data_IF_705482830710
#
_entry.id   IF_705482830710
#
_cell.length_a   1.000
_cell.length_b   1.000
_cell.length_c   1.000
_cell.angle_alpha   90.00
_cell.angle_beta   90.00
_cell.angle_gamma   90.00
#
_symmetry.space_group_name_H-M   'P 1'
#
loop_
_entity.id
_entity.type
_entity.pdbx_description
1 polymer ?
#
# COMPACT_ATOMS: atom_id res chain seq x y z
N UNK A 1 -8.59 2.91 15.97
CA UNK A 1 -7.91 2.48 14.74
C UNK A 1 -6.73 1.51 15.35
N UNK A 2 -6.95 0.58 14.34
CA UNK A 2 -6.12 -0.45 14.79
C UNK A 2 -4.42 -0.08 14.54
N UNK A 3 -3.22 -1.09 14.92
CA UNK A 3 -1.74 -0.86 14.54
C UNK A 3 -1.36 -0.93 12.78
N UNK A 4 -2.97 -1.80 12.11
CA UNK A 4 -2.63 -2.44 10.81
C UNK A 4 -3.61 -0.78 10.14
N UNK A 5 -4.20 -0.13 10.75
CA UNK A 5 -4.96 1.11 10.00
C UNK A 5 -3.64 2.06 9.95
N UNK A 6 -3.15 2.09 11.31
CA UNK A 6 -2.45 3.18 11.28
C UNK A 6 -1.26 3.07 9.98
N UNK A 7 -0.45 1.54 9.92
CA UNK A 7 0.45 1.05 9.00
C UNK A 7 -0.08 1.90 7.32
N UNK A 8 -1.05 1.35 7.05
CA UNK A 8 -2.02 1.79 6.18
C UNK A 8 -1.84 2.89 5.60
N UNK A 9 -2.28 3.67 6.83
CA UNK A 9 -2.82 5.69 6.67
C UNK A 9 -0.68 5.97 6.33
N UNK A 10 0.08 5.23 7.06
CA UNK A 10 1.29 5.82 6.57
C UNK A 10 1.93 5.42 5.35
N UNK A 11 1.25 4.48 4.77
CA UNK A 11 1.78 3.92 3.28
C UNK A 11 1.10 5.01 2.14
N UNK A 12 -0.03 5.13 2.69
CA UNK A 12 -0.94 6.38 1.88
C UNK A 12 -0.39 7.64 1.67
N UNK A 13 0.65 8.21 2.65
CA UNK A 13 0.95 9.46 2.59
C UNK A 13 2.19 9.16 1.93
N UNK A 14 2.90 8.18 2.24
CA UNK A 14 4.38 7.50 1.17
C UNK A 14 3.80 7.43 -0.23
N UNK A 15 2.69 6.91 -0.39
CA UNK A 15 2.23 7.47 -1.82
C UNK A 15 2.10 8.35 -2.33
N UNK A 16 2.08 9.47 -2.30
CA UNK A 16 1.47 10.65 -2.26
C UNK A 16 2.93 11.20 -2.58
N UNK A 17 3.66 10.36 -2.08
CA UNK A 17 4.96 11.26 -2.62
C UNK A 17 6.27 10.52 -3.33
N UNK A 18 6.40 9.08 -3.12
CA UNK A 18 7.16 8.30 -3.36
C UNK A 18 6.75 7.33 -4.51
N UNK A 19 5.29 6.91 -4.74
CA UNK A 19 4.69 6.36 -5.90
C UNK A 19 4.89 6.83 -6.88
N UNK A 20 5.15 5.99 -8.29
CA UNK A 20 5.48 6.31 -9.78
C UNK A 20 4.89 5.28 -10.23
N UNK A 21 4.05 6.04 -11.23
CA UNK A 21 3.55 4.89 -12.60
C UNK A 21 4.51 4.14 -13.33
N UNK A 22 5.85 4.06 -12.52
CA UNK A 22 7.27 3.51 -14.07
C UNK A 22 6.98 1.96 -13.27
N UNK A 23 6.87 0.82 -13.90
CA UNK A 23 7.13 -0.17 -13.97
C UNK A 23 7.95 -0.56 -12.99
N UNK A 24 9.29 0.13 -12.90
CA UNK A 24 10.53 -0.16 -12.39
C UNK A 24 10.69 0.68 -10.99
N UNK A 25 9.88 1.69 -10.93
CA UNK A 25 9.93 2.67 -9.61
C UNK A 25 8.63 2.13 -8.41
N UNK A 26 8.65 2.70 -7.45
CA UNK A 26 8.14 2.25 -5.76
C UNK A 26 6.82 1.87 -6.07
N UNK A 27 6.16 0.84 -6.42
CA UNK A 27 5.06 0.20 -6.54
C UNK A 27 4.74 -0.13 -4.69
N UNK A 28 3.21 -0.82 -4.84
CA UNK A 28 2.40 -0.92 -3.43
C UNK A 28 3.11 -1.38 -2.40
N UNK A 29 3.81 -2.85 -3.06
CA UNK A 29 4.65 -3.14 -1.67
C UNK A 29 6.13 -2.49 -1.35
N UNK A 30 6.41 -1.81 -1.67
CA UNK A 30 7.14 -1.27 -1.39
C UNK A 30 7.15 -0.05 -0.24
N UNK A 31 6.11 0.48 -0.63
CA UNK A 31 5.60 1.68 0.24
C UNK A 31 4.72 0.55 1.42
N UNK A 32 4.09 -0.67 1.44
CA UNK A 32 3.92 -1.16 2.52
C UNK A 32 5.34 -1.85 3.48
N UNK A 33 6.60 -2.16 2.48
CA UNK A 33 7.00 -2.36 3.62
C UNK A 33 8.16 -1.75 4.16
N UNK A 34 7.84 -0.12 3.52
CA UNK A 34 7.91 1.16 4.26
C UNK A 34 7.41 1.39 5.09
N UNK A 35 6.07 1.03 5.18
CA UNK A 35 5.37 1.34 6.39
C UNK A 35 5.18 0.38 7.83
N UNK A 36 5.53 -0.57 7.08
CA UNK A 36 5.72 -1.84 8.18
C UNK A 36 6.77 -1.09 9.46
N UNK A 37 6.10 -1.47 10.80
CA UNK A 37 6.99 -0.50 12.06
C UNK A 37 8.29 -1.71 12.15
N UNK A 38 9.52 -1.38 12.01
CA UNK A 38 10.33 -1.91 12.59
C UNK A 38 10.85 -2.33 14.43
N UNK A 39 10.81 -3.65 14.28
CA UNK A 39 10.63 -4.15 15.86
C UNK A 39 9.57 -5.08 16.02
N UNK A 40 8.96 -5.44 15.63
CA UNK A 40 8.30 -6.80 15.41
C UNK A 40 6.82 -7.08 16.13
N UNK A 41 6.79 -5.41 16.67
CA UNK A 41 5.00 -4.98 17.27
C UNK A 41 4.41 -4.42 17.12
N UNK A 42 3.85 -5.10 15.45
CA UNK A 42 3.08 -4.27 14.93
C UNK A 42 2.54 -5.32 13.50
N UNK A 43 1.70 -4.58 12.71
CA UNK A 43 1.41 -5.68 11.63
C UNK A 43 3.02 -5.63 10.69
N UNK A 44 3.27 -6.80 10.08
CA UNK A 44 4.29 -6.45 9.25
C UNK A 44 3.76 -6.23 7.84
N UNK A 45 5.21 -6.85 6.84
CA UNK A 45 4.56 -6.22 5.14
C UNK A 45 3.02 -7.15 4.81
N UNK A 46 3.28 -8.56 5.43
CA UNK A 46 2.30 -9.96 5.03
C UNK A 46 1.31 -9.25 5.59
N UNK A 47 1.12 -8.62 6.88
CA UNK A 47 -0.33 -8.18 7.11
C UNK A 47 -0.92 -7.12 6.43
N UNK A 48 -0.28 -6.06 6.26
CA UNK A 48 -0.75 -4.63 5.37
C UNK A 48 -0.81 -5.52 4.10
N UNK A 49 -0.15 -6.37 3.38
CA UNK A 49 -0.57 -7.15 2.25
C UNK A 49 -1.95 -7.60 2.12
N UNK A 50 -2.30 -8.33 3.24
CA UNK A 50 -2.99 -9.23 3.14
C UNK A 50 -4.52 -8.19 2.86
N UNK A 51 -4.55 -6.89 3.09
CA UNK A 51 -5.25 -6.49 3.75
C UNK A 51 -5.85 -5.76 2.51
N UNK A 52 -4.78 -5.62 1.69
CA UNK A 52 -4.77 -4.61 0.51
C UNK A 52 -5.04 -5.57 -0.59
N UNK A 53 -4.80 -6.84 -0.47
CA UNK A 53 -5.39 -7.89 -1.64
C UNK A 53 -6.84 -7.94 -1.62
N UNK A 54 -6.62 -8.46 0.35
CA UNK A 54 -8.41 -8.62 0.10
C UNK A 54 -9.74 -7.54 0.03
N UNK A 55 -8.77 -6.14 0.33
CA UNK A 55 -9.71 -5.07 -0.42
C UNK A 55 -10.21 -4.85 -2.11
N UNK A 56 -8.99 -4.99 -2.53
CA UNK A 56 -9.33 -5.45 -4.25
C UNK A 56 -9.93 -6.36 -4.54
N UNK A 57 -10.09 -7.55 -3.70
CA UNK A 57 -10.68 -8.66 -4.12
C UNK A 57 -10.08 -9.44 -5.11
N UNK A 58 -8.47 -9.14 -5.01
CA UNK A 58 -7.83 -9.54 -6.33
C UNK A 58 -6.30 -10.40 -5.62
N UNK A 59 -5.51 -11.13 -6.14
CA UNK A 59 -4.71 -12.26 -5.70
C UNK A 59 -3.27 -11.08 -5.39
N UNK A 60 -2.89 -10.41 -6.39
CA UNK A 60 -1.81 -9.48 -6.79
C UNK A 60 -2.30 -8.34 -7.02
N UNK A 61 -1.75 -6.65 -6.71
CA UNK A 61 -1.94 -5.17 -6.70
C UNK A 61 -1.14 -4.86 -7.84
N UNK A 62 -0.20 -5.80 -8.55
CA UNK A 62 0.70 -5.36 -9.62
C UNK A 62 -0.05 -4.76 -10.94
N UNK A 63 -0.82 -5.56 -11.33
CA UNK A 63 -2.15 -5.53 -12.27
C UNK A 63 -3.26 -4.40 -12.28
N UNK A 64 -3.27 -3.86 -11.15
CA UNK A 64 -4.33 -2.74 -10.79
C UNK A 64 -3.60 -1.14 -10.85
N UNK A 65 -2.33 -0.94 -10.18
CA UNK A 65 -1.41 -0.65 -9.98
C UNK A 65 -0.62 0.32 -11.46
N UNK A 66 -0.75 -0.78 -12.02
CA UNK A 66 0.01 -0.36 -13.31
C UNK A 66 -0.99 -0.58 -14.33
N UNK A 67 -2.60 -0.16 -14.25
CA UNK A 67 -3.53 0.34 -15.52
C UNK A 67 -2.96 1.84 -15.81
N UNK A 68 -3.61 1.78 -16.66
CA UNK A 68 -3.23 2.89 -17.31
C UNK A 68 -4.14 4.22 -16.88
N UNK A 69 -3.28 5.33 -16.91
CA UNK A 69 -3.64 6.38 -16.15
C UNK A 69 -3.80 6.41 -14.34
N UNK A 70 -3.47 5.24 -13.73
CA UNK A 70 -2.88 5.26 -12.48
C UNK A 70 -2.53 6.50 -11.79
N UNK A 71 -3.34 7.06 -10.60
CA UNK A 71 -2.66 8.66 -10.39
C UNK A 71 -2.11 7.84 -8.69
N UNK A 72 -0.90 8.84 -8.07
CA UNK A 72 -0.83 8.69 -6.63
C UNK A 72 -1.58 8.97 -5.68
N UNK A 73 -2.64 9.20 -5.91
CA UNK A 73 -4.00 9.71 -5.30
C UNK A 73 -4.60 8.49 -5.30
N UNK A 74 -4.78 7.58 -6.22
CA UNK A 74 -5.89 6.57 -6.69
C UNK A 74 -4.81 5.53 -5.80
N UNK A 75 -3.46 5.26 -5.49
CA UNK A 75 -2.82 4.19 -5.09
C UNK A 75 -2.96 4.57 -3.48
N UNK A 76 -3.20 6.19 -3.27
CA UNK A 76 -3.11 6.62 -1.58
C UNK A 76 -4.56 6.53 -0.93
N UNK A 77 -5.75 6.73 -2.24
CA UNK A 77 -7.27 6.43 -1.57
C UNK A 77 -7.69 4.60 -1.47
N UNK A 78 -6.69 4.36 -2.58
CA UNK A 78 -6.76 2.56 -1.82
C UNK A 78 -6.55 1.96 -0.38
N UNK A 79 -5.02 2.47 -0.37
CA UNK A 79 -4.55 2.53 0.65
C UNK A 79 -5.00 2.51 2.01
N UNK A 80 -5.52 4.13 2.07
CA UNK A 80 -6.74 4.41 2.98
C UNK A 80 -8.03 3.57 3.30
N UNK A 81 -8.39 3.03 1.90
CA UNK A 81 -9.88 2.62 1.94
C UNK A 81 -9.76 0.69 2.63
N UNK A 82 -8.59 0.33 2.41
CA UNK A 82 -8.04 -1.14 3.41
C UNK A 82 -7.59 -0.78 4.74
N UNK A 83 -7.57 0.38 5.03
CA UNK A 83 -7.57 0.51 6.84
C UNK A 83 -8.23 0.14 7.70
#
# INVERSE_FOLDING_TARGET
MTKLAAALHRAADLAETHWTPDPNGPGICSLLSQAAPDGGNGPDETDLWDAVVTHLNEEMTVAWEQQPGRTRADVAALLRAAA
#
